data_IF_615201377985
#
_entry.id   IF_615201377985
#
_cell.length_a   1.000
_cell.length_b   1.000
_cell.length_c   1.000
_cell.angle_alpha   90.00
_cell.angle_beta   90.00
_cell.angle_gamma   90.00
#
_symmetry.space_group_name_H-M   'P 1'
#
loop_
_entity.id
_entity.type
_entity.pdbx_description
1 polymer ?
#
# COMPACT_ATOMS: atom_id res chain seq x y z
N UNK A 1 -2.62 -18.08 -3.63
CA UNK A 1 -1.83 -17.62 -4.25
C UNK A 1 -0.44 -17.76 -3.16
N UNK A 2 0.41 -18.49 -3.69
CA UNK A 2 1.15 -19.42 -2.36
C UNK A 2 2.37 -18.05 -2.37
N UNK A 3 3.30 -17.83 -1.32
CA UNK A 3 4.23 -16.98 -0.87
C UNK A 3 5.08 -16.84 -1.96
N UNK A 4 5.47 -17.94 -3.01
CA UNK A 4 6.55 -18.50 -3.22
C UNK A 4 6.52 -17.96 -5.39
N UNK A 5 4.83 -17.33 -5.10
CA UNK A 5 4.82 -17.19 -6.71
C UNK A 5 4.68 -15.54 -6.38
N UNK A 6 4.83 -14.95 -5.42
CA UNK A 6 4.51 -13.39 -5.37
C UNK A 6 5.98 -13.15 -5.28
N UNK A 7 7.07 -13.91 -4.58
CA UNK A 7 8.34 -13.77 -4.81
C UNK A 7 9.23 -14.22 -5.46
N UNK A 8 8.45 -14.78 -6.23
CA UNK A 8 9.55 -15.22 -7.57
C UNK A 8 9.60 -14.37 -8.49
N UNK A 9 10.73 -14.27 -9.37
CA UNK A 9 10.55 -13.08 -10.40
C UNK A 9 10.14 -14.11 -11.94
N UNK A 10 9.25 -13.17 -12.86
CA UNK A 10 8.78 -13.31 -13.94
C UNK A 10 9.51 -14.66 -14.53
N UNK A 11 10.83 -14.43 -15.02
CA UNK A 11 11.80 -14.88 -15.53
C UNK A 11 12.08 -16.64 -14.77
N UNK A 12 11.67 -17.20 -13.37
CA UNK A 12 12.03 -18.33 -12.49
C UNK A 12 10.42 -18.96 -12.90
N UNK A 13 9.42 -17.95 -13.05
CA UNK A 13 8.11 -18.42 -12.93
C UNK A 13 7.89 -19.11 -14.47
N UNK A 14 8.78 -19.15 -15.72
CA UNK A 14 8.67 -19.71 -16.65
C UNK A 14 9.61 -21.08 -16.91
N UNK A 15 10.21 -21.49 -16.07
CA UNK A 15 11.30 -22.15 -16.22
C UNK A 15 10.64 -23.71 -15.31
N UNK A 16 9.39 -24.40 -15.91
CA UNK A 16 8.76 -25.07 -14.86
C UNK A 16 9.06 -26.46 -14.34
N UNK A 17 10.55 -26.85 -15.14
CA UNK A 17 10.90 -27.92 -14.75
C UNK A 17 12.28 -27.83 -13.98
N UNK A 18 12.35 -26.47 -13.57
CA UNK A 18 14.05 -27.14 -12.49
C UNK A 18 13.98 -26.10 -11.22
N UNK A 19 12.71 -26.31 -10.34
CA UNK A 19 12.49 -25.62 -8.89
C UNK A 19 11.63 -27.07 -8.63
N UNK A 20 12.19 -27.80 -8.01
CA UNK A 20 12.30 -28.84 -6.88
C UNK A 20 12.51 -27.44 -5.67
N UNK A 21 11.51 -26.09 -5.53
CA UNK A 21 11.33 -25.79 -4.43
C UNK A 21 10.93 -26.36 -3.34
N UNK A 22 11.65 -26.62 -2.59
CA UNK A 22 11.32 -27.70 -1.19
C UNK A 22 9.99 -26.38 -0.75
N UNK A 23 8.82 -27.19 -1.27
CA UNK A 23 7.28 -26.62 -0.36
C UNK A 23 7.49 -27.05 0.60
N UNK A 24 8.22 -26.29 1.76
CA UNK A 24 7.93 -26.43 3.36
C UNK A 24 6.19 -26.28 3.38
N UNK A 25 5.33 -27.04 3.64
CA UNK A 25 4.26 -26.62 3.93
C UNK A 25 4.07 -25.44 5.27
N UNK A 26 4.24 -24.64 5.25
CA UNK A 26 3.53 -23.57 6.46
C UNK A 26 2.80 -24.11 7.17
N UNK A 27 3.18 -25.01 7.83
CA UNK A 27 2.28 -26.42 8.54
C UNK A 27 1.87 -25.71 9.84
N UNK A 28 0.36 -25.09 9.65
CA UNK A 28 -0.22 -24.93 11.51
C UNK A 28 0.00 -23.41 11.80
N UNK A 29 -1.06 -22.59 10.97
CA UNK A 29 -1.95 -21.68 12.09
C UNK A 29 -2.38 -20.41 11.10
N UNK A 30 -3.98 -21.04 10.80
CA UNK A 30 -5.12 -20.63 9.43
C UNK A 30 -4.40 -19.17 9.51
N UNK A 31 -4.94 -18.26 10.50
CA UNK A 31 -4.84 -16.55 10.36
C UNK A 31 -3.67 -15.83 10.05
N UNK A 32 -2.25 -16.90 10.65
CA UNK A 32 -0.96 -15.85 10.41
C UNK A 32 -0.74 -16.01 8.86
N UNK A 33 -1.49 -17.00 8.17
CA UNK A 33 -0.56 -17.28 6.61
C UNK A 33 -1.72 -15.76 6.12
N UNK A 34 -2.63 -15.92 6.16
CA UNK A 34 -3.30 -15.03 5.93
C UNK A 34 -3.02 -13.44 5.93
N UNK A 35 -2.79 -13.05 7.18
CA UNK A 35 -2.11 -11.44 7.06
C UNK A 35 -0.52 -11.21 6.25
N UNK A 36 -0.08 -12.77 6.57
CA UNK A 36 1.59 -12.36 5.77
C UNK A 36 0.88 -12.63 4.39
N UNK A 37 -0.03 -12.90 3.63
CA UNK A 37 -0.41 -13.53 2.37
C UNK A 37 -0.86 -11.83 2.20
N UNK A 38 -1.56 -11.10 2.89
CA UNK A 38 -2.23 -9.60 2.25
C UNK A 38 -0.79 -8.48 2.71
N UNK A 39 0.46 -8.37 3.62
CA UNK A 39 0.78 -7.95 3.38
C UNK A 39 2.44 -8.24 1.93
N UNK A 40 3.12 -8.97 2.21
CA UNK A 40 2.98 -9.38 0.80
C UNK A 40 2.86 -8.59 -0.29
N UNK A 41 1.69 -8.93 -0.67
CA UNK A 41 0.73 -8.56 -2.09
C UNK A 41 0.68 -6.72 -1.88
N UNK A 42 0.83 -6.28 -0.36
CA UNK A 42 0.54 -4.69 -0.23
C UNK A 42 2.19 -4.54 -0.71
N UNK A 43 3.22 -5.18 -0.35
CA UNK A 43 5.28 -4.93 -0.10
C UNK A 43 4.85 -5.05 -2.08
N UNK A 44 4.50 -6.11 -2.46
CA UNK A 44 4.20 -6.02 -4.09
C UNK A 44 3.41 -4.74 -4.66
N UNK A 45 2.61 -4.65 -4.25
CA UNK A 45 1.80 -3.01 -4.90
C UNK A 45 2.71 -2.45 -4.70
N UNK A 46 3.30 -1.58 -3.60
CA UNK A 46 3.77 -0.24 -3.57
C UNK A 46 5.19 -0.43 -4.02
N UNK A 47 5.81 -1.76 -4.08
CA UNK A 47 7.12 -1.73 -5.14
C UNK A 47 8.25 -2.31 -3.83
N UNK A 48 7.83 -1.62 -2.54
CA UNK A 48 8.77 -2.24 -1.55
C UNK A 48 9.26 -3.65 -1.92
N UNK A 49 8.29 -4.74 -2.36
CA UNK A 49 9.46 -6.02 -2.40
C UNK A 49 10.49 -6.28 -3.37
N UNK A 50 10.37 -5.09 -4.37
CA UNK A 50 11.51 -5.07 -5.20
C UNK A 50 12.94 -3.95 -4.76
N UNK A 51 12.56 -3.47 -4.07
CA UNK A 51 13.53 -3.04 -3.14
C UNK A 51 14.13 -3.79 -2.27
N UNK A 52 13.74 -4.69 -1.15
CA UNK A 52 13.57 -5.26 -0.57
C UNK A 52 14.51 -6.71 -0.87
N UNK A 53 14.33 -7.16 -2.37
CA UNK A 53 15.01 -7.99 -3.69
C UNK A 53 16.27 -7.34 -3.61
N UNK A 54 16.21 -6.56 -4.30
CA UNK A 54 17.70 -5.56 -4.74
C UNK A 54 18.31 -4.83 -3.32
N UNK A 55 18.38 -4.99 -2.26
CA UNK A 55 19.06 -5.24 -0.92
C UNK A 55 19.33 -6.47 -0.64
N UNK A 56 19.48 -7.31 -0.77
CA UNK A 56 20.33 -8.56 -0.97
C UNK A 56 19.10 -9.09 0.48
N UNK A 57 17.98 -9.22 0.72
CA UNK A 57 17.33 -9.67 2.09
C UNK A 57 17.12 -11.04 1.45
N UNK A 58 17.26 -11.75 1.90
CA UNK A 58 16.65 -13.18 1.62
C UNK A 58 15.56 -13.22 2.32
N UNK A 59 14.66 -14.52 1.22
CA UNK A 59 13.27 -14.65 1.38
C UNK A 59 13.06 -15.21 2.91
N UNK A 60 13.45 -16.04 3.32
CA UNK A 60 13.19 -16.58 4.80
C UNK A 60 13.36 -15.53 5.77
N UNK A 61 14.25 -13.92 5.82
CA UNK A 61 14.54 -13.36 6.51
C UNK A 61 13.63 -11.90 6.24
N UNK A 62 13.10 -11.68 5.31
CA UNK A 62 12.00 -10.97 4.88
C UNK A 62 10.52 -11.52 5.85
N UNK A 63 10.28 -12.92 5.15
CA UNK A 63 9.14 -13.52 6.53
C UNK A 63 9.44 -13.98 7.69
N UNK A 64 10.46 -14.11 8.24
CA UNK A 64 11.03 -14.10 9.89
C UNK A 64 10.66 -12.70 9.95
N UNK A 65 11.16 -11.69 9.65
CA UNK A 65 10.77 -10.48 9.75
C UNK A 65 9.17 -10.17 9.74
N UNK A 66 8.56 -10.23 8.62
CA UNK A 66 7.07 -9.42 8.81
C UNK A 66 6.19 -10.87 9.09
N UNK A 67 6.69 -11.96 10.00
CA UNK A 67 6.45 -12.93 10.65
C UNK A 67 6.21 -12.38 11.85
N UNK A 68 6.76 -11.06 12.89
CA UNK A 68 6.78 -11.00 13.93
C UNK A 68 5.72 -9.44 13.91
N UNK A 69 5.42 -8.83 12.66
CA UNK A 69 4.90 -7.85 12.12
C UNK A 69 3.19 -7.92 11.74
N UNK A 70 2.26 -7.77 12.83
CA UNK A 70 1.16 -7.40 12.25
C UNK A 70 0.80 -6.34 11.46
N UNK A 71 -0.16 -6.17 10.82
CA UNK A 71 -0.84 -4.96 9.67
C UNK A 71 -1.84 -3.95 10.70
N UNK A 72 -0.55 -3.34 11.23
CA UNK A 72 -0.53 -2.08 12.21
C UNK A 72 -0.55 -1.00 11.87
N UNK A 73 -1.26 0.02 12.39
CA UNK A 73 -1.22 1.36 11.97
C UNK A 73 -0.17 1.76 11.69
N UNK A 74 1.19 1.50 12.51
CA UNK A 74 2.28 1.88 11.68
C UNK A 74 2.91 1.54 10.50
N UNK A 75 2.77 0.51 9.91
CA UNK A 75 2.75 -0.57 8.87
C UNK A 75 2.10 0.36 7.47
N UNK A 76 1.05 0.61 8.08
CA UNK A 76 -0.30 1.52 7.38
C UNK A 76 0.11 2.82 6.90
N UNK A 77 0.91 3.53 8.19
CA UNK A 77 1.32 4.77 7.88
C UNK A 77 2.84 5.15 7.00
N UNK A 78 3.48 3.90 7.27
CA UNK A 78 5.18 3.73 6.49
C UNK A 78 4.34 3.62 5.10
N UNK A 79 3.89 2.43 4.49
CA UNK A 79 3.25 2.41 3.32
C UNK A 79 2.19 3.78 2.76
N UNK A 80 1.70 4.95 3.84
CA UNK A 80 0.86 5.79 3.00
C UNK A 80 2.20 7.05 2.72
N UNK A 81 2.87 7.06 3.36
CA UNK A 81 4.10 7.75 3.47
C UNK A 81 4.79 7.78 1.73
N UNK A 82 4.96 6.52 1.35
CA UNK A 82 5.43 6.50 0.31
C UNK A 82 4.59 6.24 -1.00
N UNK A 83 3.26 6.72 -0.70
CA UNK A 83 2.34 6.92 -1.87
C UNK A 83 2.17 8.73 -1.59
N UNK A 84 2.17 9.08 -0.36
CA UNK A 84 2.62 10.69 -0.41
C UNK A 84 3.76 11.20 -1.20
N UNK A 85 4.70 10.40 -0.95
CA UNK A 85 6.41 10.66 -1.85
C UNK A 85 5.59 10.42 -3.35
N UNK A 86 5.23 9.75 -3.55
CA UNK A 86 4.68 9.23 -5.24
C UNK A 86 3.35 10.49 -5.92
N UNK A 87 2.84 11.03 -4.98
CA UNK A 87 1.63 12.00 -5.21
C UNK A 87 2.82 13.58 -5.16
N UNK A 88 3.82 13.84 -4.80
CA UNK A 88 4.69 15.01 -4.50
C UNK A 88 5.46 14.70 -5.84
N UNK A 89 5.68 13.52 -6.29
CA UNK A 89 6.48 13.45 -7.98
C UNK A 89 5.22 13.84 -8.84
N UNK A 90 3.90 12.75 -8.62
CA UNK A 90 3.21 12.79 -9.87
C UNK A 90 1.80 13.30 -9.28
N UNK A 91 1.23 14.30 -8.99
CA UNK A 91 -0.19 14.78 -8.77
C UNK A 91 -1.14 13.91 -8.97
N UNK A 92 -1.99 13.90 -8.83
CA UNK A 92 -3.39 12.95 -9.12
C UNK A 92 -2.76 11.43 -8.97
N UNK A 93 -2.12 11.19 -8.78
CA UNK A 93 -1.61 9.28 -8.41
C UNK A 93 -2.63 8.97 -7.57
N UNK A 94 -2.45 9.44 -6.31
CA UNK A 94 -3.44 8.96 -5.53
C UNK A 94 -4.70 8.18 -5.36
N UNK A 95 -5.21 9.83 -5.62
CA UNK A 95 -6.12 9.82 -6.35
C UNK A 95 -7.03 9.06 -7.01
N UNK A 96 -6.34 8.45 -8.29
CA UNK A 96 -6.55 7.73 -9.47
C UNK A 96 -6.42 6.23 -8.80
N UNK A 97 -4.95 5.99 -7.93
CA UNK A 97 -4.68 4.45 -7.55
C UNK A 97 -6.35 4.24 -6.70
N UNK A 98 -6.52 5.24 -5.27
CA UNK A 98 -7.67 4.98 -4.75
C UNK A 98 -8.98 4.84 -5.64
N UNK A 99 -9.22 5.31 -6.64
CA UNK A 99 -10.04 4.98 -7.19
C UNK A 99 -10.10 3.80 -8.24
N UNK A 100 -8.79 3.15 -8.57
CA UNK A 100 -8.89 1.98 -8.91
C UNK A 100 -9.23 1.04 -8.09
N UNK A 101 -8.63 1.58 -6.42
CA UNK A 101 -8.91 0.19 -5.84
C UNK A 101 -10.51 0.09 -5.30
N UNK A 102 -11.06 1.53 -5.30
CA UNK A 102 -12.41 0.89 -4.89
C UNK A 102 -12.94 0.14 -6.32
N UNK A 103 -12.40 0.42 -7.49
CA UNK A 103 -12.99 -0.34 -8.41
C UNK A 103 -12.79 -2.04 -8.53
N UNK A 104 -11.69 -2.33 -7.60
CA UNK A 104 -10.98 -3.50 -8.03
C UNK A 104 -11.65 -4.26 -6.23
N UNK A 105 -11.49 -3.22 -5.45
CA UNK A 105 -12.77 -4.23 -4.31
C UNK A 105 -14.09 -4.55 -4.44
N UNK A 106 -14.86 -3.74 -5.46
CA UNK A 106 -16.15 -4.00 -6.00
C UNK A 106 -16.45 -5.30 -6.85
N UNK A 107 -15.07 -5.77 -7.93
CA UNK A 107 -14.92 -6.60 -8.98
C UNK A 107 -14.66 -7.86 -8.15
N UNK A 108 -13.76 -7.65 -7.07
CA UNK A 108 -13.16 -8.72 -6.24
C UNK A 108 -14.70 -8.97 -5.36
N UNK A 109 -16.05 -8.37 -4.96
CA UNK A 109 -16.47 -8.48 -4.08
C UNK A 109 -17.47 -9.50 -4.99
N UNK A 110 -17.76 -9.14 -5.79
CA UNK A 110 -18.88 -9.87 -7.32
C UNK A 110 -17.81 -11.37 -7.56
N UNK A 111 -16.78 -11.05 -7.48
CA UNK A 111 -16.42 -12.19 -8.07
C UNK A 111 -15.79 -13.44 -7.07
N UNK A 112 -16.15 -13.05 -5.72
CA UNK A 112 -16.34 -13.73 -4.62
C UNK A 112 -14.96 -14.06 -4.15
N UNK A 113 -13.83 -12.97 -4.35
CA UNK A 113 -12.75 -13.05 -3.80
C UNK A 113 -12.55 -12.55 -2.48
N UNK A 114 -10.88 -13.04 -2.17
CA UNK A 114 -10.68 -12.39 -0.90
C UNK A 114 -10.58 -10.84 -0.84
N UNK A 115 -11.39 -9.86 -0.02
CA UNK A 115 -11.48 -8.82 0.18
C UNK A 115 -10.16 -7.79 0.99
N UNK A 116 -9.69 -8.83 1.80
CA UNK A 116 -8.53 -8.01 2.58
C UNK A 116 -7.91 -6.94 2.15
N UNK A 117 -7.08 -7.36 1.08
CA UNK A 117 -6.40 -6.83 0.35
C UNK A 117 -6.37 -5.92 0.02
N UNK A 118 -7.95 -5.52 -1.29
CA UNK A 118 -8.29 -4.51 -1.23
C UNK A 118 -8.80 -3.38 0.11
N UNK A 119 -9.68 -3.42 1.15
CA UNK A 119 -9.91 -3.35 2.03
C UNK A 119 -8.16 -2.57 2.59
N UNK A 120 -7.41 -3.25 2.74
CA UNK A 120 -5.94 -2.68 3.26
C UNK A 120 -5.36 -1.54 2.18
N UNK A 121 -5.52 -1.72 0.74
CA UNK A 121 -4.78 -0.86 0.00
C UNK A 121 -5.96 0.39 -0.17
N UNK A 122 -7.35 0.41 0.20
CA UNK A 122 -8.14 1.41 0.68
C UNK A 122 -7.60 2.56 1.85
N UNK A 123 -7.64 1.38 2.74
CA UNK A 123 -7.60 2.28 4.45
C UNK A 123 -5.60 2.96 3.57
N UNK A 124 -4.83 2.39 3.52
CA UNK A 124 -3.60 2.54 3.06
C UNK A 124 -3.65 4.36 2.32
N UNK A 125 -4.40 3.83 1.27
CA UNK A 125 -4.51 5.20 0.74
C UNK A 125 -5.52 6.56 1.08
N UNK A 126 -6.73 6.27 1.68
CA UNK A 126 -7.10 7.15 2.86
C UNK A 126 -6.66 7.56 3.77
N UNK A 127 -5.28 6.90 4.39
CA UNK A 127 -4.94 7.66 5.56
C UNK A 127 -3.65 8.61 4.66
N UNK A 128 -2.77 7.80 3.38
CA UNK A 128 -2.60 9.60 3.06
C UNK A 128 -2.96 10.22 2.73
N UNK A 129 -4.33 10.32 1.64
CA UNK A 129 -5.12 11.67 1.83
C UNK A 129 -5.36 12.19 2.90
N UNK A 130 -5.43 11.46 3.77
CA UNK A 130 -5.90 12.31 5.64
C UNK A 130 -4.39 12.75 5.57
N UNK A 131 -3.05 12.49 5.63
CA UNK A 131 -1.82 12.70 6.34
C UNK A 131 -1.46 14.26 5.18
N UNK A 132 -2.49 13.66 4.09
CA UNK A 132 -1.95 15.52 3.03
C UNK A 132 -2.82 16.06 3.52
N UNK A 133 -4.07 16.42 3.53
CA UNK A 133 -5.16 17.17 3.83
C UNK A 133 -4.95 17.64 5.40
N UNK A 134 -4.39 16.78 6.49
CA UNK A 134 -4.24 17.60 7.47
C UNK A 134 -2.63 18.02 7.69
N UNK A 135 -2.25 17.99 6.76
CA UNK A 135 -0.45 18.97 7.04
C UNK A 135 -0.66 19.84 6.34
N UNK A 136 -2.28 21.38 6.59
CA UNK A 136 -2.59 22.46 5.28
C UNK A 136 -0.94 23.12 5.79
N UNK A 137 0.12 22.95 4.40
CA UNK A 137 0.74 23.79 4.24
C UNK A 137 0.31 25.33 4.70
N UNK A 138 0.84 26.24 6.04
CA UNK A 138 0.43 27.22 6.18
C UNK A 138 1.05 28.62 5.45
N UNK A 139 1.72 28.20 4.57
CA UNK A 139 1.99 29.05 3.06
C UNK A 139 1.21 29.45 2.12
N UNK A 140 -0.24 28.68 1.51
CA UNK A 140 -1.25 28.80 0.95
C UNK A 140 -1.83 30.35 1.55
N UNK A 141 -1.26 31.54 0.63
CA UNK A 141 -2.37 32.77 1.07
C UNK A 141 -3.45 32.44 0.36
N UNK A 142 -4.24 32.22 1.31
CA UNK A 142 -5.78 32.18 1.17
C UNK A 142 -6.16 33.20 0.66
N UNK A 143 -6.84 33.63 -0.42
CA UNK A 143 -6.90 34.78 -1.10
C UNK A 143 -8.28 35.12 -0.41
N UNK A 144 -8.52 35.46 0.65
CA UNK A 144 -9.75 35.79 1.56
C UNK A 144 -9.29 37.25 1.96
N UNK A 145 -8.62 38.19 1.66
CA UNK A 145 -8.04 39.25 2.52
C UNK A 145 -8.72 40.54 1.68
N UNK A 146 -9.26 40.08 0.68
CA UNK A 146 -9.97 41.66 -0.21
C UNK A 146 -11.43 41.93 0.12
N UNK A 147 -12.18 41.52 1.01
CA UNK A 147 -13.45 41.85 1.62
C UNK A 147 -13.53 42.72 2.40
N UNK A 148 -13.13 42.81 3.81
CA UNK A 148 -13.06 43.81 4.53
C UNK A 148 -12.70 44.94 5.26
N UNK A 149 -12.05 45.75 4.01
CA UNK A 149 -11.48 47.09 3.79
C UNK A 149 -12.67 47.97 3.02
N UNK A 150 -13.68 47.65 2.32
CA UNK A 150 -14.21 48.41 1.56
C UNK A 150 -15.86 48.59 1.93
N UNK A 151 -16.11 48.61 3.37
CA UNK A 151 -17.34 48.79 4.10
C UNK A 151 -17.47 49.31 5.78
N UNK A 152 -16.28 50.27 5.64
CA UNK A 152 -16.48 50.98 6.80
C UNK A 152 -15.85 52.82 6.16
N UNK A 153 -17.35 52.85 5.32
CA UNK A 153 -17.09 54.04 4.96
C UNK A 153 -18.62 54.84 6.11
N UNK A 154 -18.56 56.13 6.55
CA UNK A 154 -19.48 56.56 7.44
C UNK A 154 -19.45 56.63 9.17
N UNK A 155 -18.96 57.05 9.63
CA UNK A 155 -19.49 58.65 10.06
C UNK A 155 -18.10 59.09 10.59
#
# INVERSE_FOLDING_TARGET
MPLDFLWASPAALRNRNRLQLSFTPWEGRSAYCEELMTIFQLLHWNGSLKALRETKCSRQEVISYYSQYSLDEKMRSHMALDWIMKERESPGILSQELRAALGQLEEARKAGQELRFYKEKKEILSLALTQIYSDPDPSSPSDDQLSLTALCGYH
#
